data_IF_601025528628
#
_entry.id   IF_601025528628
#
_cell.length_a   1.000
_cell.length_b   1.000
_cell.length_c   1.000
_cell.angle_alpha   90.00
_cell.angle_beta   90.00
_cell.angle_gamma   90.00
#
_symmetry.space_group_name_H-M   'P 1'
#
loop_
_entity.id
_entity.type
_entity.pdbx_description
1 polymer ?
#
# COMPACT_ATOMS: atom_id res chain seq x y z
N UNK A 1 -16.46 -20.10 8.14
CA UNK A 1 -15.28 -19.86 8.04
C UNK A 1 -14.90 -18.68 7.78
N UNK A 2 -15.14 -17.56 8.84
CA UNK A 2 -14.98 -16.20 8.53
C UNK A 2 -13.48 -15.74 8.86
N UNK A 3 -12.58 -15.61 7.57
CA UNK A 3 -11.31 -15.54 8.06
C UNK A 3 -10.56 -14.44 8.87
N UNK A 4 -9.77 -14.83 9.82
CA UNK A 4 -8.67 -14.14 10.69
C UNK A 4 -7.38 -13.51 10.08
N UNK A 5 -7.94 -12.46 9.38
CA UNK A 5 -7.18 -11.60 8.52
C UNK A 5 -6.99 -10.36 9.04
N UNK A 6 -7.59 -10.22 10.03
CA UNK A 6 -7.38 -8.33 10.86
C UNK A 6 -6.29 -8.21 12.26
N UNK A 7 -5.89 -9.64 12.60
CA UNK A 7 -4.78 -9.36 13.85
C UNK A 7 -3.69 -9.39 13.31
N UNK A 8 -2.98 -9.03 12.39
CA UNK A 8 -1.84 -9.11 12.20
C UNK A 8 -1.60 -7.96 11.44
N UNK A 9 -2.82 -6.91 11.16
CA UNK A 9 -2.44 -5.67 10.77
C UNK A 9 -2.07 -4.40 11.42
N UNK A 10 -2.00 -4.91 13.03
CA UNK A 10 -1.11 -3.69 13.55
C UNK A 10 0.38 -3.61 13.51
N UNK A 11 0.75 -4.58 12.66
CA UNK A 11 2.70 -4.62 12.90
C UNK A 11 2.84 -4.94 11.36
N UNK A 12 3.34 -4.32 10.16
CA UNK A 12 4.37 -4.47 9.45
C UNK A 12 3.94 -5.16 8.53
N UNK A 13 3.42 -5.86 8.22
CA UNK A 13 3.14 -6.87 7.14
C UNK A 13 2.74 -6.47 5.54
N UNK A 14 3.46 -5.58 5.08
CA UNK A 14 3.51 -5.10 3.57
C UNK A 14 2.57 -6.04 2.64
N UNK A 15 3.35 -7.23 2.69
CA UNK A 15 2.65 -8.38 1.93
C UNK A 15 0.85 -8.54 2.23
N UNK A 16 0.82 -8.53 3.24
CA UNK A 16 -0.83 -8.87 3.93
C UNK A 16 -1.68 -7.11 3.54
N UNK A 17 -0.90 -6.58 3.61
CA UNK A 17 -1.84 -4.95 2.92
C UNK A 17 -2.15 -5.12 1.76
N UNK A 18 -1.11 -5.23 0.99
CA UNK A 18 -1.03 -5.44 -0.97
C UNK A 18 -2.26 -7.10 -1.07
N UNK A 19 -2.43 -8.09 -0.14
CA UNK A 19 -3.26 -8.83 -0.34
C UNK A 19 -4.55 -8.47 0.10
N UNK A 20 -4.79 -7.94 1.12
CA UNK A 20 -6.49 -7.15 1.43
C UNK A 20 -6.71 -6.10 0.62
N UNK A 21 -5.73 -5.82 -0.79
CA UNK A 21 -6.18 -4.15 -1.54
C UNK A 21 -6.46 -5.26 -2.91
N UNK A 22 -6.33 -6.50 -3.34
CA UNK A 22 -6.97 -7.55 -4.05
C UNK A 22 -8.30 -6.86 -4.84
N UNK A 23 -8.48 -6.75 -5.93
CA UNK A 23 -9.82 -6.80 -6.51
C UNK A 23 -11.15 -7.12 -5.71
N UNK A 24 -10.66 -8.67 -5.77
CA UNK A 24 -11.73 -9.55 -5.07
C UNK A 24 -12.12 -9.39 -3.49
N UNK A 25 -11.16 -8.72 -2.95
CA UNK A 25 -11.21 -9.14 -1.79
C UNK A 25 -11.49 -7.61 -1.26
N UNK A 26 -11.73 -6.65 -2.23
CA UNK A 26 -12.07 -5.63 -2.16
C UNK A 26 -13.57 -5.42 -1.93
N UNK A 27 -14.10 -6.10 -3.17
CA UNK A 27 -15.16 -6.18 -3.34
C UNK A 27 -16.53 -6.67 -2.45
N UNK A 28 -15.36 -7.88 -1.33
CA UNK A 28 -16.72 -8.84 -0.58
C UNK A 28 -16.09 -8.29 0.91
N UNK A 29 -14.77 -7.20 1.16
CA UNK A 29 -14.42 -6.67 2.74
C UNK A 29 -15.68 -5.32 2.84
N UNK A 30 -16.23 -5.24 3.90
CA UNK A 30 -16.74 -4.48 4.72
C UNK A 30 -16.14 -2.65 4.39
N UNK A 31 -17.20 -1.99 4.28
CA UNK A 31 -16.66 -0.75 3.85
C UNK A 31 -15.86 0.06 5.36
N UNK A 32 -16.43 -0.24 6.23
CA UNK A 32 -15.52 -0.24 7.52
C UNK A 32 -14.15 -0.57 7.48
N UNK A 33 -13.78 -2.29 7.27
CA UNK A 33 -12.82 -2.83 7.18
C UNK A 33 -11.94 -1.76 6.27
N UNK A 34 -12.40 -1.67 4.89
CA UNK A 34 -11.35 -0.63 4.09
C UNK A 34 -11.38 0.43 4.42
N UNK A 35 -12.07 1.44 5.56
CA UNK A 35 -11.66 2.56 6.28
C UNK A 35 -10.66 2.28 7.10
N UNK A 36 -10.67 1.43 7.71
CA UNK A 36 -9.51 1.00 8.50
C UNK A 36 -7.94 0.37 7.69
N UNK A 37 -8.21 0.03 7.10
CA UNK A 37 -7.13 -0.54 5.83
C UNK A 37 -6.32 0.68 5.33
N UNK A 38 -6.94 2.07 5.04
CA UNK A 38 -6.38 2.84 4.56
C UNK A 38 -5.43 3.78 4.99
N UNK A 39 -5.35 4.39 6.36
CA UNK A 39 -4.41 4.47 7.19
C UNK A 39 -3.27 3.49 7.16
N UNK A 40 -3.11 2.29 7.45
CA UNK A 40 -2.24 1.14 7.17
C UNK A 40 -1.23 1.83 5.56
N UNK A 41 -2.21 1.51 4.89
CA UNK A 41 -1.59 1.55 3.22
C UNK A 41 -0.97 2.91 2.75
N UNK A 42 -1.44 3.90 3.61
CA UNK A 42 -0.99 5.30 3.84
C UNK A 42 0.27 5.59 4.18
N UNK A 43 0.24 4.83 5.23
CA UNK A 43 1.84 5.00 6.03
C UNK A 43 3.12 4.08 5.59
N UNK A 44 2.52 3.02 4.97
CA UNK A 44 3.47 1.96 4.46
C UNK A 44 3.47 2.88 2.83
N UNK A 45 2.87 3.30 2.15
CA UNK A 45 3.51 3.58 0.72
C UNK A 45 4.31 5.09 0.82
N UNK A 46 4.49 5.83 2.69
CA UNK A 46 5.25 7.27 2.56
C UNK A 46 6.31 6.67 3.11
N UNK A 47 6.56 5.43 3.83
CA UNK A 47 8.10 4.82 4.12
C UNK A 47 8.36 4.38 3.16
N UNK A 48 7.65 3.34 2.18
CA UNK A 48 8.45 2.95 0.94
C UNK A 48 8.90 4.54 -0.32
N UNK A 49 7.82 5.41 -0.20
CA UNK A 49 8.44 6.46 -0.92
C UNK A 49 9.92 7.04 -0.44
N UNK A 50 10.15 7.16 0.71
CA UNK A 50 11.05 7.76 1.34
C UNK A 50 12.21 7.19 1.53
N UNK A 51 12.31 5.47 1.86
CA UNK A 51 13.14 4.34 1.42
C UNK A 51 13.81 4.20 -0.23
N UNK A 52 12.65 4.46 -1.52
CA UNK A 52 13.08 4.82 -2.43
C UNK A 52 13.80 5.90 -2.91
N UNK A 53 13.61 6.75 -2.21
CA UNK A 53 14.16 8.30 -2.62
C UNK A 53 15.35 8.02 -1.84
N UNK A 54 15.76 7.83 -0.22
CA UNK A 54 16.91 7.40 0.48
C UNK A 54 17.82 6.78 -0.67
N UNK A 55 17.60 5.86 -1.10
CA UNK A 55 18.29 4.81 -1.85
C UNK A 55 18.76 5.49 -3.48
N UNK A 56 17.73 5.81 -4.10
CA UNK A 56 17.97 6.48 -5.32
C UNK A 56 18.91 7.72 -4.72
N UNK A 57 19.22 8.36 -3.91
CA UNK A 57 19.81 9.74 -3.18
C UNK A 57 21.74 8.94 -3.45
N UNK A 58 21.09 7.65 -2.45
CA UNK A 58 22.79 6.94 -2.03
C UNK A 58 23.36 6.92 -3.02
N UNK A 59 22.27 5.93 -4.34
CA UNK A 59 23.19 5.44 -5.39
C UNK A 59 23.74 6.64 -6.52
N UNK A 60 22.64 7.79 -6.33
CA UNK A 60 23.32 9.05 -7.47
C UNK A 60 24.84 9.52 -6.71
N UNK A 61 24.98 9.34 -6.14
CA UNK A 61 26.17 9.61 -5.01
C UNK A 61 27.47 8.91 -5.32
N UNK A 62 27.21 6.83 -5.25
CA UNK A 62 28.01 6.08 -5.98
C UNK A 62 28.19 5.94 -7.23
N UNK A 63 27.61 7.17 -8.39
CA UNK A 63 27.99 7.04 -9.55
C UNK A 63 27.09 6.02 -10.06
N UNK A 64 26.64 5.14 -9.45
CA UNK A 64 25.42 3.52 -9.86
C UNK A 64 23.89 4.65 -10.77
N UNK A 65 23.87 5.09 -11.24
CA UNK A 65 22.76 6.13 -11.35
C UNK A 65 22.24 5.17 -13.04
N UNK A 66 22.56 4.07 -13.32
CA UNK A 66 22.28 3.67 -14.67
C UNK A 66 21.08 2.14 -13.69
N UNK A 67 21.22 1.78 -13.14
CA UNK A 67 20.03 0.77 -12.77
C UNK A 67 18.79 1.08 -11.79
N UNK A 68 18.29 1.48 -12.56
CA UNK A 68 17.08 2.31 -12.33
C UNK A 68 15.89 1.18 -12.12
N UNK A 69 15.71 0.19 -12.39
CA UNK A 69 14.38 -0.57 -12.54
C UNK A 69 13.77 -1.49 -11.86
N UNK A 70 14.25 -1.83 -10.60
CA UNK A 70 13.87 -3.18 -9.99
C UNK A 70 13.72 -2.59 -8.38
N UNK A 71 14.45 -1.41 -7.80
CA UNK A 71 13.55 -0.67 -6.66
C UNK A 71 12.69 0.11 -6.41
N UNK A 72 11.72 0.91 -7.58
CA UNK A 72 11.17 1.48 -7.87
C UNK A 72 9.44 0.28 -7.88
N UNK A 73 9.96 -1.11 -7.47
CA UNK A 73 8.39 -1.81 -7.79
C UNK A 73 7.71 -1.93 -6.30
N UNK A 74 8.39 -2.12 -5.75
CA UNK A 74 7.73 -1.71 -3.94
C UNK A 74 7.08 -0.85 -3.65
N UNK A 75 7.40 0.19 -3.85
CA UNK A 75 6.21 1.76 -3.79
C UNK A 75 5.05 1.60 -5.03
N UNK A 76 5.89 1.32 -5.98
CA UNK A 76 4.72 1.36 -6.90
C UNK A 76 3.63 0.49 -6.58
N UNK A 77 3.71 -1.06 -6.27
CA UNK A 77 2.65 -2.09 -5.57
C UNK A 77 1.51 -1.28 -4.76
N UNK A 78 2.71 -1.00 -3.60
CA UNK A 78 1.82 0.14 -2.47
C UNK A 78 1.31 0.95 -2.81
N UNK A 79 1.57 1.99 -3.73
CA UNK A 79 0.95 2.71 -4.56
C UNK A 79 -0.18 2.25 -5.33
N UNK A 80 0.16 0.90 -6.06
CA UNK A 80 -1.48 1.33 -6.75
C UNK A 80 -2.95 0.48 -5.57
N UNK A 81 -2.14 -0.37 -4.78
CA UNK A 81 -2.98 -1.10 -3.43
C UNK A 81 -3.50 0.22 -3.24
N UNK A 82 -3.00 1.09 -2.68
CA UNK A 82 -3.95 2.35 -2.02
C UNK A 82 -4.91 3.28 -2.69
N UNK A 83 -4.50 3.10 -4.17
CA UNK A 83 -5.44 3.48 -5.08
C UNK A 83 -6.42 2.74 -5.05
N UNK A 84 -6.47 1.62 -5.56
CA UNK A 84 -7.75 0.75 -5.10
C UNK A 84 -8.35 0.60 -4.25
N UNK A 85 -7.90 0.82 -3.06
CA UNK A 85 -8.83 0.67 -1.82
C UNK A 85 -10.03 2.24 -1.61
N UNK A 86 -9.07 3.06 -2.38
CA UNK A 86 -9.77 4.39 -1.96
C UNK A 86 -10.36 4.77 -3.11
N UNK A 87 -10.23 4.03 -4.44
CA UNK A 87 -11.12 3.92 -5.28
C UNK A 87 -12.66 2.97 -5.20
N UNK A 88 -12.28 1.76 -4.28
CA UNK A 88 -13.77 1.13 -3.53
C UNK A 88 -14.38 1.78 -2.80
N UNK A 89 -13.57 2.91 -1.85
CA UNK A 89 -14.66 3.48 -0.99
C UNK A 89 -15.21 4.67 -1.76
N UNK A 90 -14.67 4.94 -2.56
CA UNK A 90 -15.35 5.99 -3.58
C UNK A 90 -16.48 5.42 -4.01
N UNK A 91 -16.63 4.19 -4.79
CA UNK A 91 -17.33 3.76 -5.30
C UNK A 91 -18.70 3.28 -4.31
N UNK A 92 -18.31 3.11 -2.91
CA UNK A 92 -19.43 2.59 -2.10
C UNK A 92 -20.30 4.14 -1.79
N UNK A 93 -19.63 5.00 -2.11
CA UNK A 93 -20.22 6.63 -1.62
C UNK A 93 -19.69 7.15 -0.10
N UNK A 94 -18.45 6.02 0.68
CA UNK A 94 -18.01 6.60 1.54
C UNK A 94 -16.87 7.77 1.46
N UNK A 95 -16.57 8.39 2.25
CA UNK A 95 -15.64 9.74 2.10
C UNK A 95 -14.30 9.30 2.38
N UNK A 96 -13.49 9.50 1.85
CA UNK A 96 -11.97 8.94 1.95
C UNK A 96 -11.35 10.40 2.12
N UNK A 97 -11.27 10.52 3.36
CA UNK A 97 -10.79 11.54 4.31
C UNK A 97 -9.36 11.08 4.67
N UNK A 98 -8.57 11.30 3.94
CA UNK A 98 -6.91 10.88 4.12
C UNK A 98 -6.01 11.05 2.40
#
# INVERSE_FOLDING_TARGET
MTSNLITHAAQGDVPALIQAAKTSELQVTSSTHLQRLLPSLVIACETARVDTLRDMAARARKGQAKDRVHDAEGFSVLFAALRRVRAELKRRGVACEG
#
